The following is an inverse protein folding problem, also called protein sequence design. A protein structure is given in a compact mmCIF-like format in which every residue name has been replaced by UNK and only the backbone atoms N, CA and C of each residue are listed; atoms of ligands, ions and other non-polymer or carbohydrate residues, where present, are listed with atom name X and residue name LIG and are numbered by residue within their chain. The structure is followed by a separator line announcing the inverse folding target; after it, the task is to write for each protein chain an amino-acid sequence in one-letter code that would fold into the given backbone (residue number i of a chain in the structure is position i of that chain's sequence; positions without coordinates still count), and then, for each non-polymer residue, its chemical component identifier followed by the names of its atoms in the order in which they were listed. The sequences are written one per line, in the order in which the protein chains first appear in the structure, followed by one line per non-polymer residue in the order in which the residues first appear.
data_IF_135651889884
#
_entry.id   IF_135651889884
#
_cell.length_a   1.000
_cell.length_b   1.000
_cell.length_c   1.000
_cell.angle_alpha   90.00
_cell.angle_beta   90.00
_cell.angle_gamma   90.00
#
_symmetry.space_group_name_H-M   'P 1'
#
loop_
_entity.id
_entity.type
_entity.pdbx_description
1 polymer ?
#
# COMPACT_ATOMS: atom_id res chain seq x y z
N UNK A 1 -3.93 -12.13 22.91
CA UNK A 1 -4.78 -11.02 21.56
C UNK A 1 -5.74 -11.27 22.49
N UNK A 2 -7.23 -9.67 22.29
CA UNK A 2 -8.35 -9.45 22.54
C UNK A 2 -9.09 -10.05 20.92
N UNK A 3 -10.49 -11.37 21.39
CA UNK A 3 -11.31 -11.17 20.37
C UNK A 3 -11.70 -10.13 19.73
N UNK A 4 -12.07 -10.14 18.11
CA UNK A 4 -12.35 -8.77 17.49
C UNK A 4 -13.98 -8.65 18.32
N UNK A 5 -14.46 -7.52 18.82
CA UNK A 5 -15.92 -6.63 19.34
C UNK A 5 -16.73 -6.14 17.86
N UNK A 6 -17.95 -6.64 17.68
CA UNK A 6 -18.84 -6.04 16.83
C UNK A 6 -19.02 -4.06 16.98
N UNK A 7 -18.52 -3.78 16.28
CA UNK A 7 -18.43 -2.12 16.63
C UNK A 7 -20.38 -1.87 16.16
N UNK A 8 -21.39 -1.61 17.16
CA UNK A 8 -22.03 -1.05 16.29
C UNK A 8 -22.01 0.44 15.96
N UNK A 9 -21.96 1.04 14.60
CA UNK A 9 -21.36 2.33 14.14
C UNK A 9 -22.33 2.06 13.02
N UNK A 10 -22.70 3.56 12.36
CA UNK A 10 -22.94 3.81 11.15
C UNK A 10 -21.90 3.41 9.86
N UNK A 11 -22.23 2.82 8.67
CA UNK A 11 -20.82 3.00 7.83
C UNK A 11 -21.41 3.81 7.28
N UNK A 12 -20.19 4.98 7.14
CA UNK A 12 -19.65 6.01 5.95
C UNK A 12 -18.64 5.94 4.95
N UNK A 13 -19.48 6.25 4.06
CA UNK A 13 -18.59 6.04 2.81
C UNK A 13 -17.64 7.69 3.02
N UNK A 14 -16.49 7.29 3.09
CA UNK A 14 -15.22 8.57 3.40
C UNK A 14 -15.07 9.17 1.88
N UNK A 15 -14.61 8.28 1.05
CA UNK A 15 -14.55 8.32 -0.53
C UNK A 15 -15.23 7.04 -1.56
N UNK A 16 -16.00 8.08 -2.42
CA UNK A 16 -16.60 7.40 -3.31
C UNK A 16 -16.21 6.74 -4.53
N UNK A 17 -14.55 7.12 -4.60
CA UNK A 17 -13.90 7.11 -6.18
C UNK A 17 -14.13 5.41 -6.47
N UNK A 18 -13.17 5.68 -7.54
CA UNK A 18 -13.65 3.96 -8.59
C UNK A 18 -12.05 3.30 -8.37
N UNK A 19 -11.72 3.13 -7.35
CA UNK A 19 -10.03 2.40 -7.62
C UNK A 19 -10.89 0.92 -8.20
N UNK A 20 -9.66 0.52 -9.34
CA UNK A 20 -9.59 -0.88 -9.88
C UNK A 20 -9.88 -1.70 -8.93
N UNK A 21 -8.86 -1.49 -8.39
CA UNK A 21 -8.35 -2.60 -7.21
C UNK A 21 -7.89 -1.79 -5.69
N UNK A 22 -9.00 -1.50 -5.29
CA UNK A 22 -8.41 -0.44 -3.51
C UNK A 22 -8.20 -1.47 -2.63
N UNK A 23 -6.77 -1.31 -2.36
CA UNK A 23 -5.94 -2.77 -1.34
C UNK A 23 -5.31 -1.51 -0.20
N UNK A 24 -5.00 -2.16 0.34
CA UNK A 24 -3.38 -2.16 1.52
C UNK A 24 -3.96 -0.81 2.54
N UNK A 25 -5.13 -0.30 3.19
CA UNK A 25 -5.37 0.72 3.75
C UNK A 25 -4.22 0.44 4.47
N UNK A 26 -3.93 2.19 5.49
CA UNK A 26 -3.01 2.08 6.08
C UNK A 26 -2.97 3.56 6.90
N UNK A 27 -2.84 3.58 8.08
CA UNK A 27 -3.32 4.79 9.22
C UNK A 27 -1.68 5.19 9.65
N UNK A 28 -1.74 6.38 8.97
CA UNK A 28 0.00 7.06 9.67
C UNK A 28 -0.67 8.00 10.21
N UNK A 29 -0.55 7.94 11.54
CA UNK A 29 -1.29 9.20 13.01
C UNK A 29 -0.45 10.45 12.26
N UNK A 30 0.98 10.26 12.26
CA UNK A 30 1.86 11.47 12.65
C UNK A 30 1.13 12.47 11.28
N UNK A 31 0.90 12.41 9.99
CA UNK A 31 0.11 12.51 9.15
C UNK A 31 -1.55 13.13 9.05
N UNK A 32 -2.06 12.43 10.08
CA UNK A 32 -3.21 12.31 10.10
C UNK A 32 -4.04 11.98 8.86
N UNK A 33 -3.51 10.63 7.84
CA UNK A 33 -3.82 10.27 6.93
C UNK A 33 -3.79 9.43 6.76
N UNK A 34 -5.24 8.64 6.62
CA UNK A 34 -5.55 7.14 5.92
C UNK A 34 -4.62 7.16 4.71
N UNK A 35 -3.56 6.47 4.12
CA UNK A 35 -3.73 5.75 2.77
C UNK A 35 -3.67 4.74 2.53
N UNK A 36 -3.93 4.11 1.03
CA UNK A 36 -4.16 3.21 0.23
C UNK A 36 -3.83 3.50 -1.22
N UNK A 37 -3.88 2.25 -1.70
CA UNK A 37 -2.97 2.18 -3.51
C UNK A 37 -4.89 1.47 -3.91
N UNK A 38 -4.67 1.66 -5.34
CA UNK A 38 -5.17 1.24 -6.19
C UNK A 38 -4.14 0.02 -7.38
N UNK A 39 -3.96 -0.91 -6.88
CA UNK A 39 -3.40 -2.19 -7.51
C UNK A 39 -3.17 -1.60 -9.42
N UNK A 40 -4.31 -1.85 -9.66
CA UNK A 40 -4.40 -2.05 -10.55
C UNK A 40 -4.31 -0.84 -12.02
N UNK A 41 -4.89 0.17 -11.10
CA UNK A 41 -5.21 1.36 -11.36
C UNK A 41 -3.86 2.17 -11.71
N UNK A 42 -2.94 1.93 -10.75
CA UNK A 42 -1.22 2.27 -10.36
C UNK A 42 -1.83 3.26 -10.05
N UNK A 43 -2.49 3.94 -8.78
CA UNK A 43 -2.46 5.19 -7.97
C UNK A 43 -2.00 4.68 -6.33
N UNK A 44 -1.75 5.93 -5.70
CA UNK A 44 -1.97 5.63 -4.22
C UNK A 44 -2.84 6.91 -4.20
N UNK A 45 -3.67 6.56 -2.68
CA UNK A 45 -4.18 7.98 -2.73
C UNK A 45 -4.41 8.14 -0.93
N UNK A 46 -4.70 9.06 -0.37
CA UNK A 46 -4.56 9.44 0.96
C UNK A 46 -5.81 10.43 1.85
N UNK A 47 -6.52 9.84 2.48
CA UNK A 47 -7.49 10.82 2.90
C UNK A 47 -6.79 11.40 4.05
N UNK A 48 -7.09 12.57 4.29
CA UNK A 48 -6.83 13.34 5.67
C UNK A 48 -7.83 13.45 6.48
N UNK A 49 -7.86 13.11 7.75
CA UNK A 49 -8.84 13.15 8.29
C UNK A 49 -9.67 15.20 9.40
N UNK A 50 -8.28 15.45 8.70
CA UNK A 50 -8.47 16.43 9.24
C UNK A 50 -9.26 17.45 9.01
N UNK A 51 -8.72 18.25 7.13
CA UNK A 51 -9.61 18.34 6.46
C UNK A 51 -10.39 17.50 5.47
N UNK A 52 -10.57 16.26 6.08
CA UNK A 52 -11.51 15.45 5.18
C UNK A 52 -11.39 15.36 3.56
N UNK A 53 -10.46 15.28 3.11
CA UNK A 53 -9.81 15.93 1.79
C UNK A 53 -9.08 14.31 0.94
N UNK A 54 -9.20 13.48 0.09
CA UNK A 54 -8.81 13.00 -0.60
C UNK A 54 -7.58 13.59 -1.57
N UNK A 55 -6.36 13.31 -1.39
CA UNK A 55 -5.50 13.18 -2.70
C UNK A 55 -5.34 11.82 -3.13
N UNK A 56 -5.17 11.86 -4.20
CA UNK A 56 -4.41 10.81 -5.39
C UNK A 56 -3.08 10.94 -6.06
N UNK A 57 -2.27 10.22 -6.27
CA UNK A 57 -0.57 10.65 -6.89
C UNK A 57 -0.97 8.83 -7.60
N UNK A 58 -0.36 9.34 -8.54
CA UNK A 58 0.19 8.31 -9.71
C UNK A 58 1.97 7.72 -9.66
N UNK A 59 1.16 6.61 -9.57
CA UNK A 59 2.58 5.41 -9.27
C UNK A 59 3.15 5.13 -10.55
N UNK A 60 4.27 4.73 -10.71
CA UNK A 60 4.91 4.50 -11.59
C UNK A 60 4.63 2.71 -12.36
N UNK A 61 4.13 1.65 -11.17
CA UNK A 61 3.63 0.35 -11.78
C UNK A 61 2.69 0.51 -10.63
N UNK A 62 1.84 -1.14 -10.82
CA UNK A 62 1.31 -1.66 -9.89
C UNK A 62 1.82 -1.78 -8.28
N UNK A 63 1.17 -1.74 -7.35
CA UNK A 63 1.95 -1.72 -5.78
C UNK A 63 1.11 -1.96 -5.15
N UNK A 64 1.37 -3.05 -4.34
CA UNK A 64 0.44 -3.61 -3.27
C UNK A 64 -0.14 -3.32 -2.20
N UNK A 65 1.29 -2.50 -1.79
CA UNK A 65 1.05 -2.06 -0.13
C UNK A 65 1.96 -0.76 -0.22
N UNK A 66 1.49 -0.13 0.95
CA UNK A 66 2.91 1.13 1.62
C UNK A 66 2.63 0.83 2.93
N UNK A 67 4.04 1.39 3.39
CA UNK A 67 4.53 1.07 4.81
C UNK A 67 4.95 2.32 5.68
N UNK A 68 4.95 2.67 6.50
CA UNK A 68 5.42 4.24 6.75
C UNK A 68 6.79 3.90 7.44
N UNK A 69 7.79 4.80 7.13
CA UNK A 69 9.07 4.62 7.65
C UNK A 69 9.48 5.58 8.94
N UNK A 70 9.94 5.33 9.95
CA UNK A 70 10.07 6.38 11.48
C UNK A 70 10.81 7.36 10.90
N UNK A 71 10.34 8.39 11.34
CA UNK A 71 11.19 9.78 11.14
C UNK A 71 11.23 10.20 9.91
N UNK A 72 10.96 9.47 8.69
CA UNK A 72 10.89 10.08 7.31
C UNK A 72 9.04 10.20 6.67
N UNK A 73 9.06 10.59 5.99
CA UNK A 73 7.96 11.56 4.90
C UNK A 73 7.55 10.41 3.69
N UNK A 74 9.10 9.57 3.14
CA UNK A 74 8.64 8.48 2.70
C UNK A 74 8.32 7.27 2.86
N UNK A 75 7.50 6.50 1.97
CA UNK A 75 6.57 5.35 2.54
C UNK A 75 7.74 4.53 1.77
N UNK A 76 7.60 3.20 2.66
CA UNK A 76 7.86 1.90 1.70
C UNK A 76 7.03 1.24 1.12
N UNK A 77 7.20 0.79 -0.61
CA UNK A 77 6.28 0.26 -1.14
C UNK A 77 6.45 -1.22 -1.76
N UNK A 78 5.31 -1.72 -1.48
CA UNK A 78 5.73 -3.48 -2.62
C UNK A 78 5.14 -3.17 -3.70
N UNK A 79 6.26 -2.78 -4.80
CA UNK A 79 6.11 -2.59 -6.04
C UNK A 79 6.74 -3.83 -7.37
N UNK A 80 5.15 -4.31 -7.91
CA UNK A 80 5.45 -5.16 -9.36
C UNK A 80 7.32 -5.54 -9.38
N UNK A 81 7.78 -4.66 -9.59
CA UNK A 81 9.36 -4.84 -9.75
C UNK A 81 10.45 -4.68 -8.15
N UNK A 82 9.54 -4.93 -7.16
CA UNK A 82 10.69 -4.89 -5.93
C UNK A 82 10.49 -3.95 -5.33
N UNK A 83 10.99 -3.71 -3.70
CA UNK A 83 10.59 -3.21 -2.38
C UNK A 83 11.13 -1.46 -2.73
N UNK A 84 10.59 -0.67 -2.62
CA UNK A 84 10.98 0.63 -2.80
C UNK A 84 10.93 1.80 -1.56
N UNK A 85 11.81 2.66 -1.12
CA UNK A 85 11.68 4.19 -0.45
C UNK A 85 10.79 5.23 -1.78
N UNK A 86 9.68 5.41 -1.30
CA UNK A 86 8.83 6.46 -2.80
C UNK A 86 8.54 7.89 -1.76
N UNK A 87 9.10 8.61 -2.45
CA UNK A 87 8.05 9.96 -2.02
C UNK A 87 7.03 10.29 -3.12
N UNK A 88 5.73 9.70 -2.74
CA UNK A 88 4.45 10.07 -3.47
C UNK A 88 4.20 11.56 -4.12
N UNK A 89 5.17 12.57 -2.92
CA UNK A 89 4.83 14.36 -3.76
C UNK A 89 5.70 14.42 -5.42
N UNK A 90 7.20 14.05 -4.65
CA UNK A 90 7.93 14.08 -6.11
C UNK A 90 7.95 13.11 -6.91
N UNK A 91 7.11 11.91 -6.66
CA UNK A 91 7.14 10.43 -7.20
C UNK A 91 8.44 9.99 -7.44
N UNK A 92 9.47 10.66 -6.73
CA UNK A 92 10.56 9.62 -6.50
C UNK A 92 10.71 8.47 -5.88
N UNK A 93 11.85 7.69 -6.41
CA UNK A 93 11.88 5.84 -6.09
C UNK A 93 13.26 5.97 -5.75
N UNK A 94 13.65 5.10 -4.74
CA UNK A 94 14.99 4.00 -4.29
C UNK A 94 14.41 2.73 -4.33
N UNK A 95 14.65 2.00 -5.45
CA UNK A 95 14.79 0.45 -5.08
C UNK A 95 15.76 0.09 -3.39
N UNK A 96 15.40 -0.42 -2.78
CA UNK A 96 16.10 -1.20 -1.58
C UNK A 96 15.98 -2.62 -2.07
N UNK A 97 15.15 -3.42 -2.77
CA UNK A 97 15.35 -5.04 -3.12
C UNK A 97 14.28 -5.43 -3.96
N UNK A 98 14.82 -6.32 -4.38
CA UNK A 98 13.21 -7.28 -5.23
C UNK A 98 14.52 -9.06 -4.77
N UNK A 99 13.32 -9.67 -4.10
CA UNK A 99 13.37 -10.66 -4.29
C UNK A 99 13.13 -11.75 -4.90
N UNK A 100 12.41 -11.39 -6.33
CA UNK A 100 12.19 -12.35 -7.30
C UNK A 100 12.51 -11.94 -8.50
N UNK A 101 13.82 -11.20 -9.13
CA UNK A 101 14.59 -10.60 -10.16
C UNK A 101 14.30 -11.51 -11.17
N UNK A 102 14.32 -13.03 -10.99
CA UNK A 102 13.87 -13.83 -12.42
C UNK A 102 12.44 -14.26 -12.46
N UNK A 103 11.34 -14.06 -11.21
CA UNK A 103 10.18 -13.78 -11.62
C UNK A 103 9.02 -12.58 -12.18
N UNK A 104 9.57 -11.96 -13.13
CA UNK A 104 9.48 -11.10 -13.87
C UNK A 104 7.22 -11.28 -14.26
N UNK A 105 7.29 -11.87 -13.75
CA UNK A 105 5.50 -12.50 -13.88
C UNK A 105 4.49 -12.23 -12.02
N UNK A 106 5.64 -12.11 -11.66
CA UNK A 106 5.20 -11.96 -10.52
C UNK A 106 4.74 -10.47 -9.67
N UNK A 107 4.17 -9.86 -8.84
CA UNK A 107 3.97 -9.17 -7.83
C UNK A 107 4.07 -9.22 -6.45
N UNK A 108 4.25 -7.95 -5.46
CA UNK A 108 3.70 -7.67 -4.30
C UNK A 108 2.34 -7.99 -4.40
N UNK A 109 1.58 -8.54 -3.42
CA UNK A 109 0.08 -8.69 -3.17
C UNK A 109 0.16 -7.61 -1.69
N UNK A 110 0.41 -8.24 -0.80
CA UNK A 110 -0.05 -7.65 0.54
C UNK A 110 1.10 -7.80 1.31
N UNK A 111 1.30 -6.60 2.02
CA UNK A 111 2.06 -6.52 3.51
C UNK A 111 1.64 -6.32 4.86
N UNK A 112 2.66 -6.43 6.09
CA UNK A 112 2.43 -5.59 7.26
C UNK A 112 3.46 -6.03 7.83
N UNK A 113 3.59 -4.63 9.01
CA UNK A 113 5.09 -4.77 9.41
C UNK A 113 4.45 -5.51 10.80
N UNK A 114 5.24 -6.47 11.83
CA UNK A 114 5.34 -7.38 12.96
C UNK A 114 5.31 -6.22 13.93
N UNK A 115 5.85 -6.56 14.72
CA UNK A 115 5.51 -5.29 16.25
C UNK A 115 7.01 -5.26 16.32
N UNK A 116 8.13 -5.84 16.19
CA UNK A 116 9.44 -5.30 15.59
C UNK A 116 9.92 -4.66 14.73
N UNK A 117 8.90 -4.40 13.72
CA UNK A 117 8.85 -3.18 12.94
C UNK A 117 9.75 -3.98 11.32
N UNK A 118 9.84 -5.08 11.38
CA UNK A 118 9.77 -5.87 10.16
C UNK A 118 8.84 -5.98 9.33
N UNK A 119 8.92 -6.15 7.76
CA UNK A 119 7.68 -6.04 6.65
C UNK A 119 7.84 -7.90 6.65
N UNK A 120 6.51 -8.24 6.76
CA UNK A 120 5.95 -9.62 5.69
C UNK A 120 5.12 -9.20 4.93
N UNK A 121 5.80 -9.81 3.44
CA UNK A 121 5.01 -9.32 2.77
C UNK A 121 4.79 -10.56 1.85
N UNK A 122 4.08 -10.77 1.22
CA UNK A 122 4.04 -12.13 0.12
C UNK A 122 3.58 -11.59 -1.38
N UNK A 123 4.65 -12.55 -2.49
CA UNK A 123 4.14 -12.27 -3.69
C UNK A 123 3.16 -12.97 -4.49
N UNK A 124 2.53 -13.00 -5.54
CA UNK A 124 1.69 -13.58 -6.22
C UNK A 124 2.15 -13.51 -7.97
N UNK A 125 1.79 -14.37 -8.49
CA UNK A 125 1.21 -14.18 -10.01
C UNK A 125 0.47 -13.21 -10.47
N UNK A 126 0.80 -11.98 -11.27
CA UNK A 126 -0.10 -10.96 -11.59
C UNK A 126 -0.83 -11.33 -12.93
N UNK A 127 -0.75 -12.54 -13.89
CA UNK A 127 -1.36 -12.96 -14.82
C UNK A 127 -2.39 -14.18 -14.82
N UNK A 128 -2.56 -14.71 -13.41
CA UNK A 128 -3.06 -15.92 -13.25
C UNK A 128 -3.02 -17.58 -13.41
N UNK A 129 -3.86 -18.70 -13.19
CA UNK A 129 -3.69 -20.01 -13.32
C UNK A 129 -2.17 -20.61 -12.17
N UNK A 130 -0.82 -20.11 -12.57
CA UNK A 130 0.18 -20.56 -11.94
C UNK A 130 0.19 -20.27 -10.95
N UNK A 131 0.68 -21.04 -9.76
CA UNK A 131 1.40 -20.92 -8.09
C UNK A 131 2.88 -20.90 -8.86
N UNK A 132 2.98 -19.43 -8.10
CA UNK A 132 4.80 -19.15 -8.13
C UNK A 132 4.94 -18.25 -7.37
N UNK A 133 4.39 -18.32 -6.08
CA UNK A 133 4.29 -17.49 -4.49
C UNK A 133 3.70 -17.97 -3.60
#
# INVERSE_FOLDING_TARGET
MKAPSVLESDVVCIWSGAAICGEGPLWVPEQSVLYWVDIDGCQAHGYNTENQQVKTWTLAEKTGWLLPCEGRRELIGGCKSGVYLIDLESGQRTLLFDPEPDQPGNRFNDAKTDPEGRIWAGTMNDGGAEKTG
#
